data_IF_442697900101
#
_entry.id   IF_442697900101
#
_cell.length_a   1.000
_cell.length_b   1.000
_cell.length_c   1.000
_cell.angle_alpha   90.00
_cell.angle_beta   90.00
_cell.angle_gamma   90.00
#
_symmetry.space_group_name_H-M   'P 1'
#
loop_
_entity.id
_entity.type
_entity.pdbx_description
1 polymer ?
#
# COMPACT_ATOMS: atom_id res chain seq x y z
N UNK A 1 10.40 -2.99 1.53
CA UNK A 1 9.72 -1.40 0.94
C UNK A 1 11.04 -0.60 0.08
N UNK A 2 11.07 -0.30 -0.75
CA UNK A 2 11.97 1.21 -1.60
C UNK A 2 11.64 2.03 -0.69
N UNK A 3 12.92 3.01 -0.83
CA UNK A 3 12.82 4.11 -0.54
C UNK A 3 11.90 4.77 -1.15
N UNK A 4 10.89 5.84 -0.01
CA UNK A 4 10.23 6.90 -0.56
C UNK A 4 9.26 6.43 -0.67
N UNK A 5 8.36 5.06 -0.58
CA UNK A 5 7.32 4.26 -0.62
C UNK A 5 6.67 4.98 0.14
N UNK A 6 6.78 4.73 1.34
CA UNK A 6 6.23 5.54 2.58
C UNK A 6 6.58 6.78 3.07
N UNK A 7 5.97 7.56 3.82
CA UNK A 7 6.70 8.65 5.17
C UNK A 7 6.47 8.25 6.54
N UNK A 8 7.88 8.44 7.08
CA UNK A 8 8.01 8.47 8.51
C UNK A 8 8.13 9.63 9.17
N UNK A 9 7.00 9.45 10.27
CA UNK A 9 7.35 10.90 10.75
C UNK A 9 8.72 11.08 11.91
N UNK A 10 9.52 12.18 11.63
CA UNK A 10 11.11 12.07 11.86
C UNK A 10 11.21 12.28 13.97
N UNK A 11 10.15 12.90 14.40
CA UNK A 11 9.66 12.95 15.77
C UNK A 11 9.55 11.44 16.43
N UNK A 12 8.62 10.79 15.84
CA UNK A 12 7.63 9.46 16.20
C UNK A 12 8.70 7.69 16.13
N UNK A 13 9.65 8.12 14.67
CA UNK A 13 9.75 7.06 14.23
C UNK A 13 8.64 6.45 13.31
N UNK A 14 7.24 6.50 13.33
CA UNK A 14 6.35 6.23 12.73
C UNK A 14 5.83 6.28 11.33
N UNK A 15 4.94 5.69 10.51
CA UNK A 15 4.94 5.29 9.66
C UNK A 15 3.54 6.19 9.57
N UNK A 16 3.54 6.77 8.56
CA UNK A 16 2.45 7.79 8.71
C UNK A 16 1.40 7.52 7.54
N UNK A 17 -0.12 7.60 7.88
CA UNK A 17 -1.31 7.32 6.87
C UNK A 17 -1.65 7.38 5.95
N UNK A 18 -0.96 8.53 5.23
CA UNK A 18 -0.65 9.14 3.82
C UNK A 18 -0.03 8.69 2.86
N UNK A 19 1.28 7.81 2.73
CA UNK A 19 1.80 7.64 1.53
C UNK A 19 2.17 6.22 1.80
N UNK A 20 2.21 5.10 0.75
CA UNK A 20 2.02 3.52 0.74
C UNK A 20 2.45 2.80 -0.43
N UNK A 21 2.26 1.81 -0.54
CA UNK A 21 2.04 0.62 -1.75
C UNK A 21 0.73 0.72 -2.47
N UNK A 22 1.35 1.43 -3.85
CA UNK A 22 1.15 2.07 -4.99
C UNK A 22 -0.02 0.53 -5.38
N UNK A 23 -0.97 0.97 -5.67
CA UNK A 23 -1.75 0.66 -6.43
C UNK A 23 -2.91 0.69 -7.85
N UNK A 24 -3.38 0.45 -8.43
CA UNK A 24 -3.96 0.69 -9.87
C UNK A 24 -5.25 -0.25 -10.31
N UNK A 25 -6.70 0.48 -10.63
CA UNK A 25 -7.26 -0.29 -10.95
C UNK A 25 -7.32 -0.61 -12.13
N UNK A 26 -6.46 0.01 -13.42
CA UNK A 26 -6.39 -0.67 -14.80
C UNK A 26 -5.33 -1.61 -13.94
N UNK A 27 -5.27 -3.07 -14.42
CA UNK A 27 -4.38 -3.87 -14.45
C UNK A 27 -2.61 -4.11 -14.67
N UNK A 28 -3.28 -3.28 -16.58
CA UNK A 28 -2.19 -3.02 -17.05
C UNK A 28 -0.60 -2.22 -16.89
N UNK A 29 -1.16 -0.93 -16.19
CA UNK A 29 -0.18 0.10 -15.54
C UNK A 29 0.61 -0.67 -14.43
N UNK A 30 0.37 -1.88 -13.72
CA UNK A 30 0.78 -2.74 -13.24
C UNK A 30 1.91 -4.00 -13.11
N UNK A 31 1.20 -4.91 -14.35
CA UNK A 31 1.35 -5.77 -14.75
C UNK A 31 3.04 -5.51 -15.29
N UNK A 32 3.53 -5.27 -15.31
CA UNK A 32 4.89 -4.45 -16.13
C UNK A 32 6.21 -4.40 -14.47
N UNK A 33 5.26 -4.71 -13.49
CA UNK A 33 6.34 -5.10 -12.03
C UNK A 33 5.79 -6.70 -11.52
N UNK A 34 5.83 -7.18 -12.31
CA UNK A 34 5.83 -8.67 -11.87
C UNK A 34 4.08 -9.55 -12.20
N UNK A 35 3.30 -8.52 -12.98
CA UNK A 35 2.24 -9.75 -13.43
C UNK A 35 1.03 -8.11 -11.97
N UNK A 36 -0.06 -8.17 -12.65
CA UNK A 36 -1.32 -7.80 -11.90
C UNK A 36 -1.34 -8.76 -10.92
N UNK A 37 -1.81 -8.29 -9.64
CA UNK A 37 -2.56 -8.64 -8.48
C UNK A 37 -3.65 -8.23 -8.37
N UNK A 38 -5.05 -8.96 -8.01
CA UNK A 38 -6.15 -8.10 -7.32
C UNK A 38 -6.02 -8.61 -5.72
N UNK A 39 -6.39 -7.77 -5.23
CA UNK A 39 -6.88 -7.75 -3.52
C UNK A 39 -8.05 -8.60 -3.24
N UNK A 40 -7.90 -9.23 -2.17
CA UNK A 40 -9.18 -10.22 -1.90
C UNK A 40 -9.33 -9.79 -0.92
N UNK A 41 -8.31 -9.69 -0.18
CA UNK A 41 -8.92 -9.55 1.09
C UNK A 41 -7.44 -8.69 2.01
N UNK A 42 -7.89 -7.11 2.81
CA UNK A 42 -6.93 -6.39 3.46
C UNK A 42 -6.95 -6.44 4.93
N UNK A 43 -5.88 -6.84 5.79
CA UNK A 43 -6.34 -7.04 7.04
C UNK A 43 -6.32 -5.71 7.43
N UNK A 44 -7.08 -5.68 9.28
CA UNK A 44 -7.12 -4.58 10.01
C UNK A 44 -6.00 -3.72 10.14
N UNK A 45 -6.00 -2.46 10.33
CA UNK A 45 -4.97 -1.59 10.25
C UNK A 45 -4.38 -1.23 9.05
N UNK A 46 -4.68 -1.71 8.28
CA UNK A 46 -4.68 -1.13 6.59
C UNK A 46 -5.70 -0.74 6.30
N UNK A 47 -5.29 0.22 5.14
CA UNK A 47 -6.66 0.83 4.50
C UNK A 47 -6.17 1.23 3.12
N UNK A 48 -6.94 1.46 2.09
CA UNK A 48 -6.42 1.97 0.73
C UNK A 48 -7.42 3.06 0.73
N UNK A 49 -6.78 4.61 -0.12
CA UNK A 49 -6.81 5.86 -0.28
C UNK A 49 -6.29 6.32 -1.65
N UNK A 50 -7.38 7.36 -2.27
CA UNK A 50 -6.93 7.82 -3.55
C UNK A 50 -5.51 8.79 -3.55
N UNK A 51 -4.71 8.50 -4.02
CA UNK A 51 -3.80 9.31 -4.18
C UNK A 51 -2.98 9.71 -5.22
N UNK A 52 -2.66 11.43 -5.17
CA UNK A 52 -2.27 11.78 -6.58
C UNK A 52 -3.63 12.62 -7.40
N UNK A 53 -3.47 12.75 -8.43
CA UNK A 53 -3.90 13.69 -9.36
C UNK A 53 -5.08 12.52 -10.43
N UNK A 54 -4.31 11.42 -10.34
CA UNK A 54 -5.21 10.38 -11.37
C UNK A 54 -6.28 9.97 -10.38
N UNK A 55 -7.37 9.48 -10.97
CA UNK A 55 -8.62 8.88 -10.27
C UNK A 55 -8.16 7.51 -9.77
N UNK A 56 -7.70 7.12 -10.59
CA UNK A 56 -7.08 5.54 -10.58
C UNK A 56 -6.13 5.11 -9.84
N UNK A 57 -5.09 6.08 -9.23
CA UNK A 57 -3.57 5.44 -8.58
C UNK A 57 -4.40 5.89 -7.16
N UNK A 58 -4.27 4.56 -6.33
CA UNK A 58 -4.53 5.01 -5.39
C UNK A 58 -3.33 3.89 -4.15
N UNK A 59 -3.40 3.72 -2.73
CA UNK A 59 -2.22 3.38 -2.26
C UNK A 59 -2.79 2.47 -1.18
N UNK A 60 -2.35 1.77 -0.65
CA UNK A 60 -2.46 1.35 1.01
C UNK A 60 -1.43 1.49 1.94
N UNK A 61 -2.22 2.13 3.07
CA UNK A 61 -1.31 3.04 3.64
C UNK A 61 -1.87 1.97 5.27
N UNK A 62 -1.36 2.60 5.96
CA UNK A 62 -1.34 2.37 7.67
C UNK A 62 -2.71 2.87 8.10
N UNK A 63 -3.44 2.26 8.71
CA UNK A 63 -4.88 2.85 9.53
C UNK A 63 -4.82 4.13 10.74
N UNK A 64 -3.66 3.97 11.07
CA UNK A 64 -3.45 4.69 12.25
C UNK A 64 -1.55 4.69 12.17
N UNK A 65 -0.99 5.44 12.70
CA UNK A 65 0.31 5.79 12.62
C UNK A 65 1.20 4.63 13.00
N UNK A 66 1.93 3.69 12.98
CA UNK A 66 2.58 2.36 13.61
C UNK A 66 3.67 2.31 13.21
N UNK A 67 5.00 1.15 13.86
CA UNK A 67 6.19 1.19 13.30
C UNK A 67 6.55 0.25 12.38
N UNK A 68 7.71 0.77 11.44
CA UNK A 68 7.91 0.11 9.98
C UNK A 68 7.55 -1.55 9.89
N UNK A 69 7.88 -2.29 11.16
CA UNK A 69 7.88 -3.47 10.80
C UNK A 69 6.44 -3.74 11.07
N UNK A 70 5.65 -3.16 11.89
CA UNK A 70 4.20 -3.95 12.08
C UNK A 70 3.13 -3.71 10.17
N UNK A 71 3.81 -2.35 10.28
CA UNK A 71 3.41 -2.08 8.30
C UNK A 71 4.10 -3.48 8.05
N UNK A 72 5.17 -3.45 7.65
CA UNK A 72 5.26 -4.92 6.66
C UNK A 72 4.40 -5.87 7.33
N UNK A 73 4.75 -6.47 8.30
CA UNK A 73 4.14 -7.57 9.05
C UNK A 73 2.08 -7.87 8.73
N UNK A 74 1.86 -6.63 8.37
CA UNK A 74 0.15 -6.36 7.72
C UNK A 74 0.04 -6.69 6.31
N UNK A 75 1.23 -5.75 5.81
CA UNK A 75 1.38 -5.72 4.01
C UNK A 75 1.35 -7.46 3.53
N UNK A 76 2.20 -8.16 4.57
CA UNK A 76 2.36 -9.67 4.54
C UNK A 76 1.49 -10.73 4.48
N UNK A 77 0.42 -9.98 5.42
CA UNK A 77 -1.04 -10.41 5.91
C UNK A 77 -1.71 -10.60 3.80
N UNK A 78 -1.68 -9.25 3.73
CA UNK A 78 -2.70 -9.78 2.04
C UNK A 78 -3.08 -10.65 1.52
N UNK A 79 -4.19 -10.87 1.25
CA UNK A 79 -4.11 -12.31 -0.04
C UNK A 79 -4.96 -11.31 -0.96
N UNK A 80 -4.22 -12.14 -2.26
CA UNK A 80 -4.19 -11.77 -3.46
C UNK A 80 -4.27 -12.99 -4.37
N UNK A 81 -4.86 -12.42 -5.58
CA UNK A 81 -5.37 -13.33 -6.69
C UNK A 81 -4.69 -12.77 -7.84
N UNK A 82 -3.76 -13.72 -9.02
CA UNK A 82 -3.49 -13.45 -9.73
C UNK A 82 -5.09 -12.33 -11.02
N UNK A 83 -4.94 -11.25 -11.44
CA UNK A 83 -5.32 -10.27 -12.18
C UNK A 83 -5.67 -11.43 -13.39
N UNK A 84 -6.41 -11.13 -13.85
CA UNK A 84 -7.04 -11.86 -15.54
C UNK A 84 -6.96 -10.52 -16.50
#
# INVERSE_FOLDING_TARGET
MKPNEIKIDPKTGMVKTTHGVSLDVNPDTVSKFGGACRIDSLPDGLRIIQRGSRAEHYEIVPAYNMPLDQFQKLLNQIIVSPGK
#
